data_IF_226835734274
#
_entry.id   IF_226835734274
#
_cell.length_a   1.000
_cell.length_b   1.000
_cell.length_c   1.000
_cell.angle_alpha   90.00
_cell.angle_beta   90.00
_cell.angle_gamma   90.00
#
_symmetry.space_group_name_H-M   'P 1'
#
loop_
_entity.id
_entity.type
_entity.pdbx_description
1 polymer ?
#
# COMPACT_ATOMS: atom_id res chain seq x y z
N UNK A 1 9.57 11.46 2.47
CA UNK A 1 8.32 11.00 1.56
C UNK A 1 7.82 9.85 2.16
N UNK A 2 5.85 10.58 1.85
CA UNK A 2 4.79 9.55 2.37
C UNK A 2 5.02 8.08 1.76
N UNK A 3 4.68 7.22 2.87
CA UNK A 3 4.79 5.96 2.19
C UNK A 3 3.24 5.30 3.11
N UNK A 4 3.05 3.92 2.23
CA UNK A 4 1.87 3.29 2.96
C UNK A 4 3.01 1.81 2.88
N UNK A 5 2.57 0.65 3.95
CA UNK A 5 3.06 0.21 4.43
C UNK A 5 2.42 -1.27 3.51
N UNK A 6 2.84 -2.39 2.98
CA UNK A 6 2.56 -3.52 2.15
C UNK A 6 2.46 -4.53 2.76
N UNK A 7 1.73 -5.42 2.77
CA UNK A 7 1.96 -7.03 3.90
C UNK A 7 1.34 -8.28 2.42
N UNK A 8 2.12 -9.45 3.02
CA UNK A 8 2.00 -10.25 1.85
C UNK A 8 0.49 -10.89 2.07
N UNK A 9 0.13 -10.96 3.52
CA UNK A 9 -1.07 -11.91 4.19
C UNK A 9 -2.21 -10.65 4.06
N UNK A 10 -3.27 -11.11 3.84
CA UNK A 10 -4.66 -10.34 4.07
C UNK A 10 -5.61 -10.82 4.98
N UNK A 11 -5.76 -9.99 5.97
CA UNK A 11 -6.42 -10.14 7.13
C UNK A 11 -7.90 -10.15 6.89
N UNK A 12 -8.32 -9.24 6.09
CA UNK A 12 -10.03 -9.07 5.37
C UNK A 12 -10.21 -7.23 6.35
N UNK A 13 -9.24 -6.56 6.31
CA UNK A 13 -9.79 -5.18 6.82
C UNK A 13 -9.69 -4.38 5.88
N UNK A 14 -10.85 -3.27 6.52
CA UNK A 14 -11.65 -2.23 5.74
C UNK A 14 -10.37 -1.28 4.70
N UNK A 15 -9.38 -1.41 5.46
CA UNK A 15 -8.41 -0.33 4.68
C UNK A 15 -7.16 -1.54 3.99
N UNK A 16 -7.59 -2.37 3.86
CA UNK A 16 -6.77 -2.81 2.76
C UNK A 16 -7.15 -3.11 1.45
N UNK A 17 -6.17 -2.28 0.67
CA UNK A 17 -6.28 -2.33 -1.03
C UNK A 17 -5.43 -3.10 -1.43
N UNK A 18 -6.13 -4.20 -1.78
CA UNK A 18 -5.19 -5.13 -2.81
C UNK A 18 -4.63 -4.75 -4.02
N UNK A 19 -2.91 -5.15 -3.99
CA UNK A 19 -2.69 -4.83 -5.06
C UNK A 19 -2.31 -5.96 -6.42
N UNK A 20 -2.01 -7.04 -5.71
CA UNK A 20 -1.69 -8.66 -6.61
C UNK A 20 -2.88 -9.49 -5.57
N UNK A 21 -3.90 -10.27 -6.65
CA UNK A 21 -4.29 -11.31 -5.75
C UNK A 21 -4.21 -12.51 -6.38
N UNK A 22 -2.96 -12.42 -6.52
CA UNK A 22 -1.99 -13.55 -7.08
C UNK A 22 -1.97 -15.14 -6.38
N UNK A 23 -2.68 -16.14 -6.10
CA UNK A 23 -1.93 -17.13 -4.53
C UNK A 23 -0.40 -17.09 -4.39
N UNK A 24 0.74 -17.03 -5.62
CA UNK A 24 1.85 -17.06 -5.18
C UNK A 24 2.60 -15.56 -4.76
N UNK A 25 1.29 -14.58 -4.63
CA UNK A 25 1.98 -13.02 -4.41
C UNK A 25 0.76 -12.09 -4.03
N UNK A 26 0.18 -12.67 -3.34
CA UNK A 26 -0.81 -11.87 -2.71
C UNK A 26 -0.26 -10.50 -1.87
N UNK A 27 -0.34 -9.13 -2.77
CA UNK A 27 0.47 -8.14 -1.84
C UNK A 27 -1.10 -7.22 -1.37
N UNK A 28 -0.73 -6.49 -0.40
CA UNK A 28 -2.29 -5.69 0.07
C UNK A 28 -1.51 -4.13 0.57
N UNK A 29 -1.95 -3.29 0.47
CA UNK A 29 -1.57 -1.96 1.07
C UNK A 29 -2.11 -1.42 2.31
N UNK A 30 -1.69 -1.37 3.23
CA UNK A 30 -2.55 -0.59 4.75
C UNK A 30 -2.43 0.81 4.25
N UNK A 31 -3.57 1.54 4.25
CA UNK A 31 -3.51 2.36 3.73
C UNK A 31 -3.68 3.36 5.65
N UNK A 32 -4.42 2.74 6.62
CA UNK A 32 -4.40 3.18 7.77
C UNK A 32 -2.92 3.67 8.47
N UNK A 33 -1.88 2.73 8.00
CA UNK A 33 -0.71 3.12 9.04
C UNK A 33 0.13 3.81 7.62
N UNK A 34 0.12 4.97 7.56
CA UNK A 34 0.74 5.93 6.41
C UNK A 34 2.23 6.15 7.09
N UNK A 35 2.69 6.09 6.82
CA UNK A 35 4.37 6.82 7.71
C UNK A 35 5.14 7.90 6.97
N UNK A 36 5.50 8.90 7.29
CA UNK A 36 6.65 9.54 6.86
C UNK A 36 7.69 9.01 7.38
N UNK A 37 8.77 8.81 6.07
CA UNK A 37 10.27 8.05 5.79
C UNK A 37 10.92 8.43 4.81
N UNK A 38 12.67 8.65 5.42
CA UNK A 38 13.74 9.06 4.42
C UNK A 38 13.58 7.78 3.82
N UNK A 39 13.35 8.04 2.56
CA UNK A 39 13.91 6.85 0.98
C UNK A 39 15.37 6.87 1.21
N UNK A 40 15.93 8.24 1.10
CA UNK A 40 17.37 8.14 1.10
C UNK A 40 18.24 7.63 1.76
N UNK A 41 18.17 7.34 3.02
CA UNK A 41 18.48 7.61 4.17
C UNK A 41 18.34 5.45 4.46
N UNK A 42 17.52 5.59 3.74
CA UNK A 42 16.63 3.43 3.83
C UNK A 42 16.94 3.13 3.06
N UNK A 43 18.01 3.48 1.63
CA UNK A 43 18.58 3.22 0.19
C UNK A 43 16.71 2.45 -0.53
N UNK A 44 15.97 2.65 -0.57
CA UNK A 44 14.58 2.16 -0.74
C UNK A 44 14.77 2.03 -2.41
N UNK A 45 14.86 1.09 -2.92
CA UNK A 45 14.80 0.47 -4.54
C UNK A 45 13.62 0.08 -5.32
N UNK A 46 13.33 0.74 -6.42
CA UNK A 46 11.91 0.90 -6.77
C UNK A 46 11.82 -0.70 -7.39
N UNK A 47 10.66 -1.44 -6.76
CA UNK A 47 10.57 -2.39 -7.15
C UNK A 47 9.76 -3.37 -8.09
N UNK A 48 8.47 -1.90 -8.56
CA UNK A 48 7.95 -1.93 -9.94
C UNK A 48 6.93 -1.09 -9.95
N UNK A 49 5.56 -0.81 -10.49
CA UNK A 49 4.56 0.00 -10.50
C UNK A 49 3.36 -0.51 -10.74
N UNK A 50 2.32 -0.11 -9.91
CA UNK A 50 0.73 -0.70 -10.01
C UNK A 50 0.13 -0.12 -10.56
N UNK A 51 -1.09 -0.78 -11.02
CA UNK A 51 -2.03 -0.80 -11.50
C UNK A 51 -2.69 1.07 -11.03
N UNK A 52 -3.32 1.82 -11.78
CA UNK A 52 -3.80 3.37 -11.38
C UNK A 52 -4.84 2.95 -10.55
N UNK A 53 -5.49 1.70 -10.45
CA UNK A 53 -6.73 1.60 -9.56
C UNK A 53 -6.50 1.70 -8.06
N UNK A 54 -5.34 0.92 -7.80
CA UNK A 54 -4.75 1.08 -6.82
C UNK A 54 -4.07 2.07 -5.72
N UNK A 55 -3.72 3.36 -5.94
CA UNK A 55 -3.48 4.40 -5.46
C UNK A 55 -5.06 5.23 -5.69
N UNK A 56 -5.74 4.92 -6.33
CA UNK A 56 -6.68 5.70 -6.21
C UNK A 56 -7.92 5.32 -5.25
N UNK A 57 -8.08 3.65 -5.33
CA UNK A 57 -8.71 3.43 -4.03
C UNK A 57 -7.99 3.29 -2.68
N UNK A 58 -6.57 3.72 -2.86
CA UNK A 58 -5.67 3.81 -1.66
C UNK A 58 -6.11 5.01 -1.19
N UNK A 59 -6.06 6.53 -2.17
CA UNK A 59 -6.59 7.70 -1.27
C UNK A 59 -7.60 7.79 -1.14
N UNK A 60 -9.13 6.92 -1.92
CA UNK A 60 -10.64 7.01 -1.74
C UNK A 60 -10.82 6.59 0.10
N UNK A 61 -9.46 5.80 -0.03
CA UNK A 61 -9.76 5.25 1.89
C UNK A 61 -9.09 6.06 3.05
N UNK A 62 -8.25 6.66 2.39
CA UNK A 62 -7.57 7.67 2.88
C UNK A 62 -8.48 8.73 3.22
N UNK A 63 -9.54 9.24 2.55
CA UNK A 63 -10.08 10.18 2.47
C UNK A 63 -11.15 10.38 3.50
N UNK A 64 -11.44 9.07 4.19
CA UNK A 64 -12.48 8.38 4.69
C UNK A 64 -12.03 8.78 6.33
N UNK A 65 -10.63 8.71 6.56
CA UNK A 65 -10.38 8.77 7.67
C UNK A 65 -9.32 10.49 7.93
N UNK A 66 -9.63 11.46 7.20
CA UNK A 66 -9.48 12.67 6.93
C UNK A 66 -10.59 13.27 7.67
#
# INVERSE_FOLDING_TARGET
>A
MLCCPMISHKNCYPFEVVVSDDPHRTSVVLVDQIKSLDWRTRQAVKKGVVSSAVPTETLSKLQTLL
#
